data_IF_875040127766
#
_entry.id   IF_875040127766
#
_cell.length_a   1.000
_cell.length_b   1.000
_cell.length_c   1.000
_cell.angle_alpha   90.00
_cell.angle_beta   90.00
_cell.angle_gamma   90.00
#
_symmetry.space_group_name_H-M   'P 1'
#
loop_
_entity.id
_entity.type
_entity.pdbx_description
1 polymer ?
#
# COMPACT_ATOMS: atom_id res chain seq x y z
N UNK A 1 -10.38 34.58 -13.68
CA UNK A 1 -11.18 34.54 -15.03
C UNK A 1 -11.45 32.59 -14.77
N UNK A 2 -12.76 32.40 -14.88
CA UNK A 2 -13.06 31.02 -15.04
C UNK A 2 -12.59 30.47 -16.29
N UNK A 3 -12.11 29.46 -16.38
CA UNK A 3 -12.16 28.59 -18.20
C UNK A 3 -12.96 28.76 -18.96
N UNK A 4 -13.03 28.99 -19.95
CA UNK A 4 -14.33 29.01 -21.39
C UNK A 4 -14.30 27.47 -21.53
N UNK A 5 -16.02 26.95 -21.30
CA UNK A 5 -15.86 25.51 -21.53
C UNK A 5 -15.33 24.86 -22.84
N UNK A 6 -15.98 25.45 -23.63
CA UNK A 6 -15.35 25.48 -25.22
C UNK A 6 -13.93 25.03 -25.66
N UNK A 7 -13.04 26.23 -25.06
CA UNK A 7 -11.38 26.30 -25.10
C UNK A 7 -11.61 24.74 -24.33
N UNK A 8 -11.79 24.72 -23.44
CA UNK A 8 -10.69 23.64 -22.70
C UNK A 8 -11.74 21.92 -23.26
N UNK A 9 -12.78 22.10 -23.93
CA UNK A 9 -13.17 21.24 -24.46
C UNK A 9 -12.49 20.52 -25.99
N UNK A 10 -12.19 21.28 -26.93
CA UNK A 10 -11.35 22.08 -27.94
C UNK A 10 -9.74 21.49 -27.54
N UNK A 11 -9.39 22.11 -26.45
CA UNK A 11 -7.88 21.77 -25.96
C UNK A 11 -7.88 20.04 -25.64
N UNK A 12 -8.79 19.42 -24.72
CA UNK A 12 -9.16 18.20 -24.27
C UNK A 12 -8.86 17.21 -25.83
N UNK A 13 -9.60 17.52 -26.84
CA UNK A 13 -9.97 16.92 -27.96
C UNK A 13 -8.69 17.31 -28.50
N UNK A 14 -8.01 18.15 -28.68
CA UNK A 14 -6.74 17.97 -29.51
C UNK A 14 -5.95 17.16 -28.93
N UNK A 15 -5.89 17.42 -27.30
CA UNK A 15 -4.66 16.64 -26.54
C UNK A 15 -4.79 14.77 -26.84
N UNK A 16 -5.53 14.81 -26.79
CA UNK A 16 -6.19 13.04 -27.05
C UNK A 16 -5.66 12.88 -28.86
N UNK A 17 -6.07 13.61 -29.46
CA UNK A 17 -6.19 13.49 -30.85
C UNK A 17 -4.99 13.27 -31.36
N UNK A 18 -3.94 13.93 -30.46
CA UNK A 18 -2.45 13.84 -30.97
C UNK A 18 -1.20 13.26 -29.90
N UNK A 19 -2.14 12.15 -29.02
CA UNK A 19 -1.67 11.57 -28.05
C UNK A 19 -0.29 12.44 -27.13
N UNK A 20 -1.09 13.77 -26.76
CA UNK A 20 -0.28 14.69 -26.28
C UNK A 20 0.54 13.67 -24.96
N UNK A 21 -0.47 13.91 -23.65
CA UNK A 21 -0.27 12.92 -22.70
C UNK A 21 1.01 11.92 -22.66
N UNK A 22 0.48 11.07 -23.69
CA UNK A 22 1.87 10.10 -24.21
C UNK A 22 3.28 10.95 -23.95
N UNK A 23 3.17 11.75 -24.90
CA UNK A 23 4.61 12.32 -25.76
C UNK A 23 5.20 12.96 -24.10
N UNK A 24 3.84 13.68 -23.55
CA UNK A 24 4.42 14.50 -22.22
C UNK A 24 5.08 13.53 -21.00
N UNK A 25 4.75 12.36 -21.21
CA UNK A 25 5.39 11.38 -20.34
C UNK A 25 6.50 10.63 -20.40
N UNK A 26 6.28 10.42 -21.58
CA UNK A 26 7.79 9.75 -22.49
C UNK A 26 8.74 10.36 -22.55
N UNK A 27 8.77 12.09 -22.59
CA UNK A 27 10.22 13.32 -22.71
C UNK A 27 9.19 13.78 -21.41
N UNK A 28 9.14 13.78 -20.15
CA UNK A 28 9.18 14.28 -18.99
C UNK A 28 10.06 14.67 -18.43
N UNK A 29 11.32 13.96 -18.89
CA UNK A 29 13.06 13.55 -18.50
C UNK A 29 13.39 15.25 -19.20
N UNK A 30 13.12 15.47 -20.47
CA UNK A 30 13.64 16.43 -21.31
C UNK A 30 13.56 17.66 -21.01
N UNK A 31 12.18 18.27 -20.02
CA UNK A 31 12.05 19.25 -19.35
C UNK A 31 12.87 20.05 -18.57
N UNK A 32 12.31 21.08 -18.46
CA UNK A 32 13.81 21.79 -17.36
C UNK A 32 12.42 21.99 -15.94
N UNK A 33 12.58 22.07 -14.82
CA UNK A 33 12.24 21.78 -13.29
C UNK A 33 10.85 22.05 -13.26
N UNK A 34 10.76 23.44 -13.77
CA UNK A 34 9.51 23.79 -13.39
C UNK A 34 8.11 23.08 -14.20
N UNK A 35 8.67 23.28 -15.78
CA UNK A 35 7.82 22.73 -16.89
C UNK A 35 7.66 20.91 -16.38
N UNK A 36 8.23 20.26 -15.91
CA UNK A 36 8.09 18.77 -15.33
C UNK A 36 7.01 19.39 -14.40
N UNK A 37 6.82 20.41 -13.72
CA UNK A 37 5.23 20.34 -13.00
C UNK A 37 4.29 20.51 -13.51
N UNK A 38 4.64 21.33 -14.56
CA UNK A 38 3.87 22.05 -15.63
C UNK A 38 2.78 20.74 -16.56
N UNK A 39 3.62 19.98 -16.63
CA UNK A 39 2.89 18.47 -17.29
C UNK A 39 2.10 17.91 -16.50
N UNK A 40 3.01 17.71 -15.03
CA UNK A 40 1.79 16.81 -13.95
C UNK A 40 0.65 17.66 -13.81
N UNK A 41 0.64 18.90 -13.60
CA UNK A 41 -0.57 19.50 -13.16
C UNK A 41 -1.87 19.84 -14.15
N UNK A 42 -1.18 19.72 -15.68
CA UNK A 42 -1.23 19.73 -16.82
C UNK A 42 -2.51 18.34 -17.20
N UNK A 43 -1.87 17.36 -16.74
CA UNK A 43 -2.05 15.69 -16.74
C UNK A 43 -3.15 15.68 -15.70
N UNK A 44 -3.21 16.41 -14.60
CA UNK A 44 -4.07 15.96 -13.56
C UNK A 44 -5.45 16.66 -14.21
N UNK A 45 -5.21 18.08 -14.15
CA UNK A 45 -6.44 19.05 -14.82
C UNK A 45 -7.02 18.00 -15.23
N UNK A 46 -6.60 17.29 -17.22
CA UNK A 46 -7.00 16.81 -17.72
C UNK A 46 -8.10 15.24 -17.30
N UNK A 47 -7.21 14.90 -16.08
CA UNK A 47 -7.27 13.43 -15.67
C UNK A 47 -8.82 14.02 -14.66
N UNK A 48 -9.04 14.96 -14.04
CA UNK A 48 -10.23 14.89 -13.69
C UNK A 48 -10.97 15.80 -14.17
N UNK A 49 -11.14 16.19 -15.19
CA UNK A 49 -11.93 16.46 -16.38
C UNK A 49 -13.11 15.61 -16.57
N UNK A 50 -14.18 16.24 -15.98
CA UNK A 50 -15.61 15.17 -16.19
C UNK A 50 -16.50 16.07 -17.28
N UNK A 51 -17.58 15.30 -18.10
CA UNK A 51 -18.52 15.32 -19.06
C UNK A 51 -20.01 14.78 -18.69
N UNK A 52 -20.69 15.14 -18.05
CA UNK A 52 -21.60 14.46 -17.13
C UNK A 52 -21.01 13.54 -16.40
N UNK A 53 -21.61 12.14 -16.45
CA UNK A 53 -21.20 10.82 -16.02
C UNK A 53 -19.42 10.33 -16.13
N UNK A 54 -19.14 10.83 -17.63
CA UNK A 54 -17.83 10.67 -18.27
C UNK A 54 -16.76 10.94 -17.86
N UNK A 55 -15.55 10.43 -17.60
CA UNK A 55 -14.29 11.05 -17.43
C UNK A 55 -13.22 10.81 -18.84
N UNK A 56 -13.47 11.28 -19.79
CA UNK A 56 -12.82 11.13 -21.39
C UNK A 56 -11.70 10.94 -20.77
N UNK A 57 -10.55 11.46 -20.33
CA UNK A 57 -9.17 11.25 -19.67
C UNK A 57 -8.99 9.82 -19.21
N UNK A 58 -10.18 8.82 -18.28
CA UNK A 58 -9.72 7.98 -18.00
C UNK A 58 -10.10 7.20 -19.06
N UNK A 59 -11.20 6.98 -19.88
CA UNK A 59 -11.06 6.28 -21.11
C UNK A 59 -10.40 6.24 -21.88
N UNK A 60 -9.70 7.56 -21.99
CA UNK A 60 -8.36 7.26 -23.14
C UNK A 60 -6.94 6.84 -22.53
N UNK A 61 -7.07 6.52 -21.26
CA UNK A 61 -6.19 5.93 -20.65
C UNK A 61 -6.51 4.60 -20.89
N UNK A 62 -7.71 4.00 -20.10
CA UNK A 62 -7.86 2.49 -20.48
C UNK A 62 -8.04 1.97 -21.96
N UNK A 63 -7.80 2.64 -22.88
CA UNK A 63 -7.23 2.09 -24.40
C UNK A 63 -5.65 2.10 -24.22
N UNK A 64 -4.70 3.20 -23.67
CA UNK A 64 -3.38 3.41 -23.59
C UNK A 64 -2.45 2.72 -22.22
N UNK A 65 -2.98 1.90 -21.82
CA UNK A 65 -2.73 1.13 -20.67
C UNK A 65 -0.95 1.76 -20.56
N UNK A 66 -0.14 1.72 -21.70
CA UNK A 66 1.15 1.74 -21.92
C UNK A 66 1.76 3.12 -20.71
N UNK A 67 0.68 4.36 -21.12
CA UNK A 67 1.37 5.39 -19.96
C UNK A 67 1.05 5.10 -18.39
N UNK A 68 0.56 5.02 -18.14
CA UNK A 68 0.60 4.28 -16.71
C UNK A 68 1.51 3.28 -16.74
N UNK A 69 2.31 2.58 -17.11
CA UNK A 69 3.52 1.70 -16.80
C UNK A 69 4.34 2.85 -16.97
N UNK A 70 4.84 3.66 -18.09
CA UNK A 70 5.65 4.82 -18.37
C UNK A 70 5.86 5.62 -17.33
N UNK A 71 4.56 5.86 -16.46
CA UNK A 71 4.60 6.86 -14.96
C UNK A 71 5.42 5.63 -13.82
N UNK A 72 4.97 4.22 -14.22
CA UNK A 72 5.41 3.41 -12.87
C UNK A 72 6.63 3.40 -13.34
N UNK A 73 7.63 3.42 -14.32
CA UNK A 73 9.04 3.01 -14.88
C UNK A 73 9.76 4.21 -14.08
N UNK A 74 8.71 5.69 -14.00
CA UNK A 74 9.62 6.79 -13.85
C UNK A 74 10.02 6.85 -12.51
N UNK A 75 10.09 5.95 -11.66
CA UNK A 75 10.52 5.84 -10.25
C UNK A 75 11.87 5.31 -10.72
N UNK A 76 12.08 4.90 -11.68
CA UNK A 76 13.36 4.42 -11.88
C UNK A 76 14.32 5.82 -12.16
N UNK A 77 13.99 7.06 -12.93
CA UNK A 77 14.65 8.28 -12.89
C UNK A 77 14.27 9.20 -11.86
N UNK A 78 15.49 9.41 -11.00
CA UNK A 78 15.56 10.51 -9.84
C UNK A 78 15.05 11.84 -9.82
N UNK A 79 15.18 12.51 -11.94
CA UNK A 79 14.58 13.47 -11.54
C UNK A 79 13.02 13.82 -11.67
N UNK A 80 12.33 12.57 -12.24
CA UNK A 80 11.01 12.20 -12.64
C UNK A 80 10.05 11.88 -11.83
N UNK A 81 10.98 11.01 -10.76
CA UNK A 81 10.48 9.97 -9.97
C UNK A 81 9.20 10.99 -9.61
N UNK A 82 9.16 11.61 -8.73
CA UNK A 82 7.69 12.98 -8.12
C UNK A 82 7.06 13.05 -8.84
N UNK A 83 7.51 13.42 -9.73
CA UNK A 83 6.25 14.17 -10.85
C UNK A 83 5.44 13.25 -11.47
N UNK A 84 6.10 11.73 -11.85
CA UNK A 84 5.43 10.37 -12.31
C UNK A 84 4.44 10.25 -11.16
N UNK A 85 5.49 9.92 -9.89
CA UNK A 85 4.49 9.24 -8.92
C UNK A 85 3.26 10.32 -8.18
N UNK A 86 2.95 11.92 -8.56
CA UNK A 86 1.79 12.60 -8.63
C UNK A 86 0.84 12.70 -9.61
N UNK A 87 1.35 12.24 -10.85
CA UNK A 87 0.75 11.96 -11.67
C UNK A 87 -0.46 10.77 -11.57
N UNK A 88 0.58 9.12 -11.21
CA UNK A 88 -0.04 8.38 -11.10
C UNK A 88 -0.66 8.02 -9.61
N UNK A 89 -0.73 8.70 -8.61
CA UNK A 89 -1.77 8.70 -7.59
C UNK A 89 -2.66 9.23 -7.98
N UNK A 90 -2.76 10.05 -8.85
CA UNK A 90 -4.34 11.05 -9.47
C UNK A 90 -5.02 9.58 -10.31
N UNK A 91 -4.46 8.97 -11.28
CA UNK A 91 -4.44 8.11 -11.92
C UNK A 91 -5.36 6.98 -10.71
N UNK A 92 -4.91 6.37 -9.91
CA UNK A 92 -5.13 5.78 -9.36
C UNK A 92 -6.33 5.89 -8.28
N UNK A 93 -6.85 6.96 -8.44
CA UNK A 93 -7.86 7.52 -7.75
C UNK A 93 -9.47 6.60 -8.70
N UNK A 94 -9.14 6.61 -10.01
CA UNK A 94 -10.39 5.83 -10.76
C UNK A 94 -9.83 4.45 -11.00
N UNK A 95 -11.04 3.50 -10.36
CA UNK A 95 -11.03 2.07 -9.98
C UNK A 95 -10.29 1.14 -11.48
N UNK A 96 -11.13 1.31 -12.65
CA UNK A 96 -10.70 1.29 -13.63
C UNK A 96 -9.31 0.98 -14.02
N UNK A 97 -8.64 2.18 -13.62
CA UNK A 97 -6.89 2.53 -13.89
C UNK A 97 -6.45 1.97 -13.18
N UNK A 98 -6.80 1.89 -11.73
CA UNK A 98 -5.62 1.18 -10.76
C UNK A 98 -6.07 -0.48 -11.23
N UNK A 99 -7.09 -1.11 -11.73
CA UNK A 99 -7.76 -2.44 -12.20
C UNK A 99 -6.34 -2.75 -13.36
N UNK A 100 -6.18 -1.89 -14.28
CA UNK A 100 -5.22 -2.36 -14.99
C UNK A 100 -3.39 -2.33 -14.29
N UNK A 101 -3.38 -1.48 -13.27
CA UNK A 101 -2.02 -1.69 -13.06
C UNK A 101 -1.94 -2.96 -11.80
N UNK A 102 -3.15 -3.30 -11.04
CA UNK A 102 -2.86 -4.45 -10.55
C UNK A 102 -3.00 -5.49 -11.04
N UNK A 103 -3.36 -6.04 -12.33
CA UNK A 103 -3.56 -6.77 -12.99
C UNK A 103 -2.43 -6.85 -14.06
N UNK A 104 -1.41 -6.17 -14.08
CA UNK A 104 0.28 -5.97 -14.69
C UNK A 104 0.99 -6.29 -13.70
N UNK A 105 2.16 -6.95 -14.49
CA UNK A 105 3.59 -7.85 -13.66
C UNK A 105 4.02 -6.19 -13.16
N UNK A 106 3.76 -5.16 -13.57
CA UNK A 106 4.31 -4.02 -13.25
C UNK A 106 4.15 -3.36 -11.31
N UNK A 107 2.82 -4.13 -11.01
CA UNK A 107 2.45 -3.64 -9.88
C UNK A 107 3.88 -4.07 -8.33
N UNK A 108 4.49 -5.30 -9.19
CA UNK A 108 5.41 -5.97 -8.58
C UNK A 108 7.19 -5.01 -8.05
N UNK A 109 7.05 -3.81 -9.42
CA UNK A 109 8.16 -2.99 -9.35
C UNK A 109 8.50 -2.14 -7.89
N UNK A 110 6.75 -2.00 -6.82
CA UNK A 110 6.96 -1.07 -6.21
C UNK A 110 7.63 -1.75 -4.79
N UNK A 111 8.10 -3.45 -4.81
CA UNK A 111 9.22 -3.70 -4.13
C UNK A 111 10.01 -4.06 -4.02
N UNK A 112 10.58 -2.94 -5.23
CA UNK A 112 11.79 -2.69 -5.34
C UNK A 112 12.06 -0.95 -4.90
N UNK A 113 10.78 -0.19 -5.30
CA UNK A 113 11.24 0.86 -5.16
C UNK A 113 10.62 1.35 -3.82
N UNK A 114 10.01 1.00 -3.17
CA UNK A 114 9.87 1.28 -1.99
C UNK A 114 11.80 0.99 -0.99
N UNK A 115 12.51 0.04 -1.57
CA UNK A 115 13.76 -0.03 -1.12
C UNK A 115 15.45 0.78 -1.73
N UNK A 116 14.50 2.03 -2.17
CA UNK A 116 15.60 2.70 -3.02
C UNK A 116 16.09 3.39 -2.13
N UNK A 117 17.48 3.42 -1.87
CA UNK A 117 17.93 4.35 -1.07
C UNK A 117 17.92 6.04 -0.94
N UNK A 118 17.22 6.56 -2.15
CA UNK A 118 16.92 7.53 -2.15
C UNK A 118 15.40 8.34 -1.40
N UNK A 119 15.47 8.67 0.14
CA UNK A 119 14.27 8.40 0.91
C UNK A 119 13.03 8.80 0.34
N UNK A 120 13.17 10.31 0.11
CA UNK A 120 11.62 11.03 -0.75
C UNK A 120 11.36 10.01 -1.90
N UNK A 121 12.15 9.62 -2.78
CA UNK A 121 11.71 8.69 -4.08
C UNK A 121 11.09 7.09 -3.12
N UNK A 122 11.73 6.70 -2.18
CA UNK A 122 11.01 5.51 -1.63
C UNK A 122 9.94 5.95 -0.79
N UNK A 123 9.97 6.89 -0.15
CA UNK A 123 8.40 7.37 0.76
C UNK A 123 7.22 7.58 -0.46
N UNK A 124 7.24 8.22 -1.38
CA UNK A 124 6.81 8.76 -2.45
C UNK A 124 6.16 7.40 -3.25
N UNK A 125 7.18 6.26 -3.43
CA UNK A 125 6.83 5.12 -3.95
C UNK A 125 5.46 4.42 -2.80
N UNK A 126 5.84 4.14 -1.60
CA UNK A 126 5.27 3.44 -0.71
C UNK A 126 4.11 4.03 -0.45
N UNK A 127 3.81 5.81 -0.61
CA UNK A 127 2.59 6.08 -0.79
C UNK A 127 1.42 5.84 -1.82
N UNK A 128 2.29 5.24 -2.91
CA UNK A 128 1.98 5.11 -4.26
C UNK A 128 1.16 3.50 -4.39
N UNK A 129 2.44 2.69 -3.75
CA UNK A 129 2.03 1.06 -3.14
C UNK A 129 1.14 1.61 -2.30
N UNK A 130 0.95 2.08 -0.93
CA UNK A 130 0.09 1.91 -0.15
C UNK A 130 -1.29 2.43 -0.83
N UNK A 131 -1.81 3.07 -1.71
CA UNK A 131 -3.06 3.64 -2.75
C UNK A 131 -3.66 2.55 -3.65
N UNK A 132 -2.36 1.97 -4.09
CA UNK A 132 -2.69 0.85 -5.01
C UNK A 132 -3.30 -0.19 -3.91
N UNK A 133 -2.76 -0.59 -2.59
CA UNK A 133 -3.03 -1.95 -1.77
C UNK A 133 -4.64 -1.53 -0.57
N UNK A 134 -4.76 -0.17 -0.99
CA UNK A 134 -6.00 0.27 0.53
C UNK A 134 -7.05 1.09 -0.17
N UNK A 135 -7.04 1.34 -1.58
CA UNK A 135 -7.85 2.71 -1.64
C UNK A 135 -9.14 1.74 -2.39
N UNK A 136 -9.00 0.97 -3.60
CA UNK A 136 -10.52 0.27 -4.07
C UNK A 136 -10.37 -1.45 -3.42
N UNK A 137 -10.80 -1.50 -2.08
CA UNK A 137 -11.05 -2.47 -1.57
C UNK A 137 -11.49 -3.92 -1.99
N UNK A 138 -12.48 -3.69 -2.54
CA UNK A 138 -12.89 -5.41 -3.50
C UNK A 138 -12.27 -5.72 -4.26
N UNK A 139 -11.59 -4.72 -5.64
CA UNK A 139 -10.52 -5.18 -6.62
C UNK A 139 -9.03 -5.69 -5.88
N UNK A 140 -8.73 -4.78 -4.41
CA UNK A 140 -7.15 -5.24 -4.01
C UNK A 140 -7.51 -6.96 -3.04
N UNK A 141 -8.80 -7.09 -2.50
CA UNK A 141 -9.30 -7.88 -2.28
C UNK A 141 -9.05 -9.24 -2.91
N UNK A 142 -9.53 -8.94 -4.25
CA UNK A 142 -9.83 -10.04 -5.36
C UNK A 142 -7.92 -10.18 -5.82
N UNK A 143 -7.45 -9.02 -5.70
CA UNK A 143 -6.07 -9.11 -6.25
C UNK A 143 -5.00 -9.66 -5.41
N UNK A 144 -5.00 -9.78 -4.24
CA UNK A 144 -4.57 -10.30 -3.08
C UNK A 144 -4.87 -11.80 -2.90
N UNK A 145 -6.12 -11.81 -3.11
CA UNK A 145 -6.39 -13.53 -3.25
C UNK A 145 -6.05 -14.36 -4.00
N UNK A 146 -6.09 -13.63 -5.48
CA UNK A 146 -5.78 -14.64 -6.54
C UNK A 146 -4.21 -14.76 -6.81
N UNK A 147 -3.24 -13.76 -6.16
CA UNK A 147 -2.28 -13.57 -6.04
C UNK A 147 -1.31 -13.94 -4.89
N UNK A 148 -1.84 -14.41 -3.72
CA UNK A 148 -1.43 -14.16 -2.67
C UNK A 148 -0.31 -14.93 -2.48
N UNK A 149 0.17 -16.10 -2.61
CA UNK A 149 1.78 -16.62 -2.90
C UNK A 149 2.90 -15.74 -2.95
N UNK A 150 2.85 -15.17 -4.57
CA UNK A 150 3.46 -14.42 -4.56
C UNK A 150 3.71 -12.75 -3.92
N UNK A 151 2.69 -12.17 -3.95
CA UNK A 151 2.53 -11.33 -2.88
C UNK A 151 3.45 -11.23 -2.01
N UNK A 152 2.46 -12.14 -0.93
CA UNK A 152 2.67 -12.46 0.46
C UNK A 152 4.90 -12.73 0.99
N UNK A 153 4.89 -13.60 -0.27
CA UNK A 153 6.59 -13.81 -0.35
C UNK A 153 7.60 -12.65 -0.46
N UNK A 154 6.94 -11.49 -1.61
CA UNK A 154 8.02 -10.70 -1.47
C UNK A 154 7.50 -9.62 -0.28
N UNK A 155 6.20 -9.58 0.30
CA UNK A 155 6.30 -8.83 1.11
C UNK A 155 6.82 -8.97 2.64
N UNK A 156 6.94 -10.03 2.53
CA UNK A 156 7.53 -10.90 3.84
C UNK A 156 9.12 -10.34 3.73
N UNK A 157 9.37 -9.62 2.56
CA UNK A 157 10.85 -9.23 2.96
C UNK A 157 11.03 -7.97 3.07
N UNK A 158 9.89 -7.10 3.22
CA UNK A 158 9.45 -5.64 3.44
C UNK A 158 9.63 -5.88 5.12
N UNK A 159 8.81 -6.77 5.40
CA UNK A 159 9.06 -7.11 7.30
C UNK A 159 10.42 -7.24 7.47
N UNK A 160 11.21 -7.52 6.48
CA UNK A 160 12.19 -8.11 7.38
C UNK A 160 13.85 -7.01 6.75
N UNK A 161 13.26 -6.11 5.83
CA UNK A 161 13.97 -4.83 5.80
C UNK A 161 15.08 -4.50 6.72
N UNK A 162 16.34 -4.24 6.15
CA UNK A 162 17.22 -3.34 7.14
C UNK A 162 16.64 -1.75 7.08
N UNK A 163 15.91 -0.80 6.65
CA UNK A 163 15.50 0.47 5.98
C UNK A 163 14.34 0.52 7.09
N UNK A 164 14.60 0.62 8.16
CA UNK A 164 13.66 1.14 9.14
C UNK A 164 12.15 1.78 8.71
N UNK A 165 12.62 2.45 7.63
CA UNK A 165 11.40 3.46 7.23
C UNK A 165 10.31 2.50 6.82
N UNK A 166 11.05 1.72 5.34
CA UNK A 166 10.41 1.04 4.79
C UNK A 166 9.43 -0.53 6.06
N UNK A 167 10.67 -0.76 6.47
CA UNK A 167 10.02 -2.01 7.91
C UNK A 167 8.72 -1.71 8.34
N UNK A 168 8.86 -0.33 9.18
CA UNK A 168 7.83 0.06 9.57
C UNK A 168 6.31 0.61 9.09
N UNK A 169 6.82 1.25 7.75
CA UNK A 169 5.31 1.19 7.15
C UNK A 169 4.79 -0.11 6.61
N UNK A 170 5.52 -0.96 6.30
CA UNK A 170 4.89 -2.02 5.47
C UNK A 170 4.06 -2.74 7.01
N UNK A 171 4.80 -3.01 7.67
CA UNK A 171 3.77 -3.51 9.26
C UNK A 171 3.06 -2.96 9.56
N UNK A 172 2.86 -1.37 9.38
CA UNK A 172 1.49 -1.38 9.48
C UNK A 172 0.17 -1.13 8.41
N UNK A 173 1.09 -0.87 7.27
CA UNK A 173 -0.05 -1.30 6.19
C UNK A 173 -0.88 -2.99 6.34
N UNK A 174 0.73 -4.07 6.73
CA UNK A 174 0.14 -5.11 6.65
C UNK A 174 -0.83 -5.10 7.87
N UNK A 175 -0.95 -4.80 8.95
CA UNK A 175 -2.10 -4.52 9.56
C UNK A 175 -3.22 -3.75 9.61
N UNK A 176 -3.55 -2.98 8.23
CA UNK A 176 -4.43 -2.35 7.71
C UNK A 176 -5.38 -3.11 6.70
N UNK A 177 -4.44 -4.09 5.90
CA UNK A 177 -4.83 -5.06 5.00
C UNK A 177 -5.77 -6.17 5.67
N UNK A 178 -4.91 -6.68 7.29
CA UNK A 178 -5.51 -7.61 7.64
C UNK A 178 -7.11 -7.46 8.38
N UNK A 179 -7.09 -6.43 8.35
CA UNK A 179 -8.39 -5.75 9.53
C UNK A 179 -8.97 -5.53 8.73
N UNK A 180 -8.88 -5.46 7.23
CA UNK A 180 -9.76 -4.52 6.36
C UNK A 180 -11.10 -5.85 6.13
N UNK A 181 -12.76 -5.51 6.55
CA UNK A 181 -13.66 -6.81 6.09
C UNK A 181 -13.29 -7.54 4.62
N UNK A 182 -12.90 -6.60 3.57
CA UNK A 182 -12.96 -7.13 2.39
C UNK A 182 -11.62 -8.10 2.35
N UNK A 183 -10.78 -8.12 3.05
CA UNK A 183 -9.87 -9.09 2.74
C UNK A 183 -10.05 -10.32 4.23
N UNK A 184 -11.05 -10.90 4.27
CA UNK A 184 -11.58 -11.68 5.35
C UNK A 184 -10.90 -12.92 5.01
N UNK A 185 -10.97 -13.43 3.67
CA UNK A 185 -10.11 -14.46 2.78
C UNK A 185 -8.60 -14.60 3.01
N UNK A 186 -8.33 -13.52 2.73
CA UNK A 186 -6.70 -13.28 3.37
C UNK A 186 -6.09 -12.98 3.96
N UNK A 187 -7.18 -12.88 4.96
CA UNK A 187 -6.41 -12.62 6.40
C UNK A 187 -6.61 -14.14 7.16
N UNK A 188 -7.89 -14.62 6.51
CA UNK A 188 -7.75 -16.01 7.58
C UNK A 188 -6.55 -16.85 7.11
N UNK A 189 -6.32 -16.88 5.75
CA UNK A 189 -5.16 -17.23 5.48
C UNK A 189 -3.62 -17.32 5.82
N UNK A 190 -3.51 -15.54 5.94
CA UNK A 190 -2.45 -15.32 6.38
C UNK A 190 -1.97 -15.48 8.17
N UNK A 191 -3.36 -15.76 9.39
CA UNK A 191 -3.34 -16.09 10.29
C UNK A 191 -3.44 -17.23 10.64
N UNK A 192 -3.76 -18.24 9.64
CA UNK A 192 -3.31 -19.82 9.79
C UNK A 192 -1.78 -20.36 9.52
N UNK A 193 -1.08 -19.43 9.28
CA UNK A 193 0.51 -19.66 8.64
C UNK A 193 1.54 -19.60 9.90
N UNK A 194 1.79 -20.72 10.34
CA UNK A 194 2.68 -20.75 11.67
C UNK A 194 4.18 -19.76 11.56
N UNK A 195 4.70 -19.63 10.44
CA UNK A 195 5.49 -18.85 9.96
C UNK A 195 5.75 -17.08 10.51
N UNK A 196 4.01 -17.19 10.04
CA UNK A 196 3.68 -15.38 10.16
C UNK A 196 3.31 -15.01 11.47
N UNK A 197 2.96 -16.09 12.22
CA UNK A 197 2.98 -15.99 13.67
C UNK A 197 4.06 -15.86 14.21
N UNK A 198 5.49 -16.25 13.99
CA UNK A 198 7.10 -16.83 14.78
C UNK A 198 7.70 -15.40 14.11
N UNK A 199 7.14 -14.61 13.05
CA UNK A 199 7.66 -13.81 12.26
C UNK A 199 7.22 -12.54 13.39
N UNK A 200 6.05 -12.46 13.19
CA UNK A 200 5.36 -11.23 14.40
C UNK A 200 5.75 -11.21 15.74
N UNK A 201 6.08 -12.41 16.31
CA UNK A 201 6.38 -12.60 17.96
C UNK A 201 7.48 -11.96 18.18
N UNK A 202 8.88 -12.28 16.94
CA UNK A 202 10.05 -12.03 16.60
C UNK A 202 10.06 -10.18 16.33
N UNK A 203 8.76 -9.63 15.69
CA UNK A 203 9.43 -8.56 15.50
C UNK A 203 8.63 -7.51 16.75
N UNK A 204 7.53 -8.17 18.11
CA UNK A 204 7.48 -7.99 19.24
C UNK A 204 8.62 -7.70 20.05
N UNK A 205 9.67 -8.11 20.07
CA UNK A 205 11.25 -7.94 20.13
C UNK A 205 11.68 -6.58 19.57
N UNK A 206 11.42 -6.40 18.73
CA UNK A 206 12.78 -5.61 17.50
C UNK A 206 12.91 -4.42 18.53
N UNK A 207 14.38 -4.00 18.56
CA UNK A 207 14.78 -2.80 18.83
C UNK A 207 13.99 -1.78 18.79
N UNK A 208 13.25 -1.54 17.71
CA UNK A 208 12.43 -0.23 17.91
C UNK A 208 11.45 -0.67 18.32
N UNK A 209 11.01 0.48 19.63
CA UNK A 209 9.35 0.45 20.29
C UNK A 209 8.21 0.88 19.11
N UNK A 210 8.16 1.64 17.86
CA UNK A 210 7.44 1.64 16.87
C UNK A 210 7.25 0.24 16.52
N UNK A 211 8.45 -0.35 15.83
CA UNK A 211 8.29 -1.50 15.12
C UNK A 211 7.42 -2.40 15.84
N UNK A 212 7.57 -3.20 17.14
CA UNK A 212 7.23 -3.62 18.63
C UNK A 212 5.71 -3.27 18.46
N UNK A 213 5.24 -1.84 18.48
CA UNK A 213 3.97 -1.32 18.93
C UNK A 213 3.36 -1.94 17.33
N UNK A 214 3.48 -1.62 15.91
CA UNK A 214 2.49 -2.22 14.45
C UNK A 214 2.53 -3.52 14.63
N UNK A 215 3.93 -4.44 14.96
CA UNK A 215 3.83 -5.48 15.14
C UNK A 215 2.43 -6.49 16.01
N UNK A 216 2.45 -5.79 17.05
CA UNK A 216 1.19 -5.76 18.06
C UNK A 216 -0.08 -6.43 17.61
N UNK A 217 -0.19 -4.73 16.81
CA UNK A 217 -1.74 -4.61 15.44
C UNK A 217 -1.66 -6.13 14.68
N UNK A 218 -0.54 -6.84 14.34
CA UNK A 218 -0.89 -7.63 13.96
C UNK A 218 -1.40 -9.38 14.57
N UNK A 219 0.00 -9.20 15.25
CA UNK A 219 -0.28 -10.43 16.14
C UNK A 219 -1.58 -10.40 17.02
N UNK A 220 -2.08 -9.57 17.31
CA UNK A 220 -3.49 -9.44 18.00
C UNK A 220 -4.75 -10.40 16.55
N UNK A 221 -4.67 -10.35 15.97
CA UNK A 221 -5.24 -10.72 14.92
C UNK A 221 -5.32 -12.47 14.98
N UNK A 222 -4.11 -13.18 15.55
CA UNK A 222 -3.44 -14.26 15.30
C UNK A 222 -4.14 -14.80 16.51
N UNK A 223 -4.30 -14.15 18.05
CA UNK A 223 -4.61 -14.63 19.18
C UNK A 223 -6.12 -14.23 19.28
N UNK A 224 -7.00 -13.21 18.68
CA UNK A 224 -7.94 -13.24 18.30
C UNK A 224 -8.68 -13.90 17.86
N UNK A 225 -8.35 -14.82 16.60
CA UNK A 225 -8.99 -15.54 16.05
C UNK A 225 -9.83 -16.73 16.76
N UNK A 226 -11.08 -16.88 16.72
CA UNK A 226 -11.86 -18.20 17.76
C UNK A 226 -11.35 -19.24 16.90
N UNK A 227 -11.12 -19.26 15.70
CA UNK A 227 -10.80 -20.47 14.88
C UNK A 227 -9.47 -21.17 15.04
N UNK A 228 -8.38 -20.96 15.55
CA UNK A 228 -6.66 -21.03 15.30
C UNK A 228 -6.87 -22.25 15.21
N UNK A 229 -6.01 -22.82 14.13
CA UNK A 229 -5.55 -24.24 13.63
C UNK A 229 -4.66 -24.86 14.74
N UNK A 230 -4.11 -25.86 14.64
CA UNK A 230 -2.96 -26.72 15.68
C UNK A 230 -1.85 -26.50 15.42
N UNK A 231 -1.13 -25.92 14.10
CA UNK A 231 0.20 -25.18 14.53
C UNK A 231 0.37 -23.67 14.96
N UNK A 232 -0.81 -23.04 15.25
CA UNK A 232 -1.05 -21.82 15.66
C UNK A 232 -1.23 -22.10 17.39
N UNK A 233 -1.87 -22.78 17.71
CA UNK A 233 -2.25 -23.38 19.26
C UNK A 233 -1.01 -24.10 19.64
N UNK A 234 -0.15 -24.85 18.91
CA UNK A 234 0.53 -25.43 19.64
C UNK A 234 1.95 -24.17 19.95
N UNK A 235 2.40 -22.94 19.17
CA UNK A 235 2.85 -22.27 19.43
C UNK A 235 2.91 -21.47 20.52
N UNK A 236 1.29 -20.94 20.53
CA UNK A 236 0.72 -20.13 21.28
C UNK A 236 0.93 -20.57 23.22
N UNK A 237 0.27 -21.77 22.96
CA UNK A 237 0.20 -22.67 23.86
C UNK A 237 2.06 -23.04 24.67
N UNK A 238 2.42 -23.21 23.68
CA UNK A 238 4.21 -23.83 23.95
C UNK A 238 4.86 -22.06 24.92
N UNK A 239 4.35 -21.46 24.26
CA UNK A 239 5.16 -19.97 24.79
C UNK A 239 4.23 -18.83 25.71
N UNK A 240 3.00 -19.70 26.33
CA UNK A 240 2.04 -19.37 26.98
C UNK A 240 2.61 -18.10 28.43
N UNK A 241 3.27 -18.83 29.37
CA UNK A 241 4.04 -18.20 30.17
C UNK A 241 4.84 -17.35 30.09
N UNK A 242 5.61 -17.23 28.96
CA UNK A 242 6.53 -16.03 28.49
C UNK A 242 5.62 -14.66 27.58
N UNK A 243 4.62 -15.27 27.00
CA UNK A 243 3.77 -14.05 26.34
C UNK A 243 3.10 -13.46 27.51
N UNK A 244 2.29 -13.72 28.51
CA UNK A 244 1.64 -13.26 29.70
C UNK A 244 2.35 -12.64 30.28
N UNK A 245 3.62 -13.20 30.61
CA UNK A 245 4.98 -12.22 31.25
C UNK A 245 5.10 -10.86 30.41
N UNK A 246 5.26 -11.47 28.98
CA UNK A 246 5.95 -9.95 28.23
C UNK A 246 4.93 -9.24 27.55
N UNK A 247 4.00 -9.55 27.58
CA UNK A 247 3.13 -8.60 27.65
C UNK A 247 2.11 -7.80 28.75
N UNK A 248 2.13 -8.84 30.01
CA UNK A 248 2.03 -7.79 31.30
C UNK A 248 2.96 -6.34 31.40
N UNK A 249 4.02 -6.45 30.82
CA UNK A 249 5.04 -4.97 30.74
C UNK A 249 5.30 -4.79 29.38
N UNK A 250 4.62 -4.50 28.61
CA UNK A 250 4.58 -4.20 27.30
C UNK A 250 3.82 -3.08 27.13
N UNK A 251 4.61 -2.10 26.76
CA UNK A 251 4.37 -0.42 27.00
C UNK A 251 3.41 0.22 27.74
N UNK A 252 3.67 -0.38 29.12
CA UNK A 252 3.09 0.23 29.95
C UNK A 252 3.20 1.89 30.19
N UNK A 253 4.15 2.33 29.61
CA UNK A 253 4.12 3.96 29.42
C UNK A 253 2.76 4.85 28.53
N UNK A 254 2.04 3.88 27.64
CA UNK A 254 1.36 4.53 27.01
C UNK A 254 -0.05 4.45 27.53
N UNK A 255 -0.58 5.03 28.90
CA UNK A 255 -1.14 5.02 29.57
C UNK A 255 -2.41 5.72 29.03
N UNK A 256 -2.33 6.94 27.92
CA UNK A 256 -3.24 7.66 27.02
C UNK A 256 -3.48 7.33 26.02
N UNK A 257 -3.09 5.70 25.58
CA UNK A 257 -4.06 4.93 24.90
C UNK A 257 -5.03 4.02 25.12
N UNK A 258 -6.03 4.29 25.62
CA UNK A 258 -7.00 3.71 26.51
C UNK A 258 -7.70 2.82 24.78
N UNK A 259 -7.62 2.31 24.02
CA UNK A 259 -8.09 1.36 23.43
C UNK A 259 -6.61 0.37 23.31
N UNK A 260 -5.38 0.77 23.06
CA UNK A 260 -4.61 -0.55 23.16
C UNK A 260 -4.29 -1.01 24.51
N UNK A 261 -4.58 -0.33 25.68
CA UNK A 261 -4.51 -0.90 27.18
C UNK A 261 -6.23 -1.84 26.94
N UNK A 262 -7.00 -1.65 26.53
CA UNK A 262 -8.16 -2.84 26.27
C UNK A 262 -7.50 -3.66 25.73
N UNK A 263 -7.40 -3.69 24.29
CA UNK A 263 -6.81 -4.66 23.12
C UNK A 263 -5.68 -5.73 24.28
N UNK A 264 -4.49 -4.98 24.44
CA UNK A 264 -3.37 -5.46 25.98
C UNK A 264 -4.18 -6.83 26.91
N UNK A 265 -5.14 -6.35 27.63
CA UNK A 265 -5.45 -6.83 28.30
C UNK A 265 -6.70 -7.99 28.18
N UNK A 266 -7.34 -7.80 26.96
CA UNK A 266 -7.93 -8.76 25.99
C UNK A 266 -7.20 -9.76 25.35
N UNK A 267 -5.78 -9.80 24.82
CA UNK A 267 -5.14 -10.73 24.84
C UNK A 267 -4.67 -11.45 25.68
N UNK A 268 -4.37 -10.90 26.91
CA UNK A 268 -3.93 -11.39 28.25
C UNK A 268 -5.04 -12.57 28.58
N UNK A 269 -6.14 -12.20 28.74
CA UNK A 269 -6.91 -12.82 28.91
C UNK A 269 -7.54 -14.10 27.90
N UNK A 270 -7.48 -13.93 26.90
CA UNK A 270 -7.18 -14.91 25.42
C UNK A 270 -5.92 -15.68 25.74
N UNK A 271 -4.84 -15.54 25.81
CA UNK A 271 -3.90 -16.63 26.53
C UNK A 271 -3.81 -17.49 27.28
N UNK A 272 -3.92 -16.71 28.59
CA UNK A 272 -4.59 -17.35 29.70
C UNK A 272 -5.68 -18.87 29.62
N UNK A 273 -6.44 -18.23 28.65
CA UNK A 273 -7.35 -19.34 28.28
C UNK A 273 -7.41 -20.30 27.02
N UNK A 274 -6.48 -20.42 26.57
CA UNK A 274 -5.71 -21.20 25.50
C UNK A 274 -5.17 -22.81 26.89
#
# INVERSE_FOLDING_TARGET
NEPVPEIVAQLSQEVYSNNLLQLLVDNIAKFEFEAKKDVAQIFNCLLRRNIGSRSPTVEYLCTRDHILFTLIHGYENQEIALNCGMILRECLRHEVLTKIVLNSQQVYKFFDYVEVNTFDIASDAFATFKDLLSKHKTLVAEFLEVNYDVFFERYTQLLQSTNYVTKRQSLKLLGEILLDRANFTVMTRYIANANNLKLMMNLLKDRSRNIQFEAFHVFKVFVANPNKNRPILDILEKNQDKLIAFLSTFHNDRNDDEQFNDEKAFLLKQIESL
#
